data_IF_317372652972
#
_entry.id   IF_317372652972
#
_cell.length_a   1.000
_cell.length_b   1.000
_cell.length_c   1.000
_cell.angle_alpha   90.00
_cell.angle_beta   90.00
_cell.angle_gamma   90.00
#
_symmetry.space_group_name_H-M   'P 1'
#
loop_
_entity.id
_entity.type
_entity.pdbx_description
1 polymer ?
#
# COMPACT_ATOMS: atom_id res chain seq x y z
N UNK A 1 -11.75 3.81 -3.12
CA UNK A 1 -10.77 3.97 -2.59
C UNK A 1 -9.98 2.80 -1.95
N UNK A 2 -8.78 2.12 -2.18
CA UNK A 2 -8.13 1.00 -1.76
C UNK A 2 -7.71 1.28 -0.04
N UNK A 3 -8.06 0.58 0.59
CA UNK A 3 -8.65 0.76 2.16
C UNK A 3 -7.94 -0.38 3.03
N UNK A 4 -7.55 0.04 3.59
CA UNK A 4 -6.78 -1.39 4.46
C UNK A 4 -7.79 -2.06 5.96
N UNK A 5 -8.77 -0.56 6.01
CA UNK A 5 -9.77 -0.76 6.79
C UNK A 5 -11.18 -1.87 6.88
N UNK A 6 -11.59 -2.43 5.40
CA UNK A 6 -12.70 -3.76 5.32
C UNK A 6 -13.12 -3.37 6.22
N UNK A 7 -13.70 -2.83 7.20
CA UNK A 7 -15.06 -1.93 7.88
C UNK A 7 -16.00 -2.01 6.67
N UNK A 8 -17.23 -2.89 6.79
CA UNK A 8 -18.20 -2.72 5.98
C UNK A 8 -19.51 -3.20 6.68
N UNK A 9 -20.28 -2.49 6.97
CA UNK A 9 -21.65 -2.49 7.65
C UNK A 9 -22.70 -3.52 7.23
N UNK A 10 -22.97 -4.29 8.22
CA UNK A 10 -23.61 -5.74 7.75
C UNK A 10 -25.00 -5.34 8.00
N UNK A 11 -26.48 -5.96 7.67
CA UNK A 11 -27.27 -6.18 7.38
C UNK A 11 -27.95 -6.23 8.57
N UNK A 12 -28.55 -5.69 8.92
CA UNK A 12 -29.09 -5.82 10.32
C UNK A 12 -30.32 -7.03 10.93
N UNK A 13 -30.48 -7.97 11.51
CA UNK A 13 -31.11 -9.29 11.98
C UNK A 13 -30.58 -10.28 11.11
N UNK A 14 -29.47 -9.90 10.08
CA UNK A 14 -28.51 -10.70 9.07
C UNK A 14 -27.14 -11.74 9.48
N UNK A 15 -26.76 -11.02 10.93
CA UNK A 15 -25.71 -11.29 10.97
C UNK A 15 -24.89 -12.60 10.87
N UNK A 16 -25.85 -13.70 10.87
CA UNK A 16 -25.55 -15.27 10.86
C UNK A 16 -25.67 -15.50 9.40
N UNK A 17 -26.56 -14.79 8.96
CA UNK A 17 -26.27 -15.62 6.83
C UNK A 17 -24.92 -15.07 5.74
N UNK A 18 -24.97 -16.53 6.21
CA UNK A 18 -23.35 -16.01 5.17
C UNK A 18 -24.10 -16.76 3.78
N UNK A 19 -24.61 -16.37 2.95
CA UNK A 19 -24.85 -16.80 1.92
C UNK A 19 -24.11 -15.68 1.02
N UNK A 20 -24.14 -16.50 0.18
CA UNK A 20 -23.39 -15.81 -1.19
C UNK A 20 -23.85 -15.29 -2.31
N UNK A 21 -25.36 -16.10 -2.66
CA UNK A 21 -26.53 -15.66 -3.51
C UNK A 21 -27.52 -15.04 -3.61
N UNK A 22 -27.61 -14.31 -4.53
CA UNK A 22 -28.40 -13.21 -4.20
C UNK A 22 -30.16 -13.61 -4.02
N UNK A 23 -29.74 -14.42 -3.01
CA UNK A 23 -31.37 -14.29 -2.51
C UNK A 23 -32.12 -13.01 -1.52
N UNK A 24 -32.89 -12.03 -2.49
CA UNK A 24 -32.92 -10.46 -2.25
C UNK A 24 -33.33 -10.44 -0.62
N UNK A 25 -34.32 -11.45 -0.18
CA UNK A 25 -34.35 -11.17 1.13
C UNK A 25 -33.70 -11.66 2.49
N UNK A 26 -32.21 -12.48 2.00
CA UNK A 26 -31.94 -13.06 3.41
C UNK A 26 -30.14 -12.82 3.06
N UNK A 27 -29.54 -11.55 2.85
CA UNK A 27 -28.20 -11.20 2.65
C UNK A 27 -27.39 -9.85 3.67
N UNK A 28 -26.65 -10.71 4.50
CA UNK A 28 -25.70 -9.70 4.68
C UNK A 28 -24.35 -9.37 3.96
N UNK A 29 -24.84 -7.80 3.56
CA UNK A 29 -24.49 -7.03 2.61
C UNK A 29 -22.63 -6.77 2.87
N UNK A 30 -22.52 -6.87 4.15
CA UNK A 30 -21.12 -6.58 4.61
C UNK A 30 -20.08 -7.54 5.07
N UNK A 31 -21.00 -8.99 4.91
CA UNK A 31 -20.36 -10.12 4.66
C UNK A 31 -19.99 -10.49 3.53
N UNK A 32 -20.55 -10.74 2.54
CA UNK A 32 -20.67 -10.32 1.01
C UNK A 32 -19.48 -9.81 0.29
N UNK A 33 -19.36 -8.73 0.93
CA UNK A 33 -18.46 -7.44 0.91
C UNK A 33 -17.02 -7.90 0.89
N UNK A 34 -16.41 -8.24 2.48
CA UNK A 34 -15.67 -9.00 2.70
C UNK A 34 -15.30 -10.45 2.20
N UNK A 35 -15.78 -11.09 2.04
CA UNK A 35 -16.09 -12.86 1.18
C UNK A 35 -15.57 -12.27 -0.08
N UNK A 36 -16.14 -11.23 -0.86
CA UNK A 36 -16.05 -10.99 -2.18
C UNK A 36 -14.26 -10.22 -1.82
N UNK A 37 -13.53 -9.24 -1.36
CA UNK A 37 -11.93 -8.88 -1.27
C UNK A 37 -11.36 -10.00 -0.68
N UNK A 38 -11.87 -10.61 0.16
CA UNK A 38 -10.87 -11.76 0.67
C UNK A 38 -11.02 -13.19 0.28
N UNK A 39 -11.75 -13.63 -0.61
CA UNK A 39 -11.75 -14.98 -1.19
C UNK A 39 -10.52 -15.56 -2.29
N UNK A 40 -10.21 -14.55 -2.77
CA UNK A 40 -8.74 -14.89 -3.32
C UNK A 40 -7.37 -14.47 -2.58
N UNK A 41 -7.56 -13.89 -1.48
CA UNK A 41 -6.44 -12.74 -0.45
C UNK A 41 -5.75 -11.77 -1.40
N UNK A 42 -5.70 -12.04 -2.96
CA UNK A 42 -4.74 -11.23 -3.40
C UNK A 42 -5.02 -9.44 -3.62
N UNK A 43 -6.72 -9.27 -3.56
CA UNK A 43 -6.40 -8.14 -2.51
C UNK A 43 -6.09 -7.07 -1.95
N UNK A 44 -6.57 -8.55 -0.73
CA UNK A 44 -6.01 -8.25 0.81
C UNK A 44 -4.57 -8.09 0.70
N UNK A 45 -3.95 -9.07 0.43
CA UNK A 45 -2.00 -8.90 0.19
C UNK A 45 -2.14 -8.02 -0.38
N UNK A 46 -2.54 -7.27 -1.75
CA UNK A 46 -2.01 -6.23 -1.72
C UNK A 46 -2.26 -4.93 -1.40
N UNK A 47 -3.48 -4.95 -0.71
CA UNK A 47 -3.81 -3.61 0.08
C UNK A 47 -3.22 -3.68 1.66
N UNK A 48 -2.82 -4.82 2.20
CA UNK A 48 -2.03 -4.99 3.63
C UNK A 48 -0.45 -3.79 3.04
N UNK A 49 -0.26 -4.84 2.47
CA UNK A 49 1.80 -4.45 1.97
C UNK A 49 1.45 -3.25 1.33
N UNK A 50 0.83 -2.68 0.44
CA UNK A 50 0.49 -1.42 -0.02
C UNK A 50 1.00 -0.20 1.24
N UNK A 51 -0.50 -0.78 2.17
CA UNK A 51 -0.28 0.26 3.25
C UNK A 51 0.64 0.45 4.23
N UNK A 52 1.16 -1.06 4.32
CA UNK A 52 2.68 -0.98 5.80
C UNK A 52 3.63 -0.40 4.54
N UNK A 53 3.71 -0.62 3.43
CA UNK A 53 5.49 -0.34 2.77
C UNK A 53 4.97 1.49 2.94
N UNK A 54 3.87 2.10 2.77
CA UNK A 54 3.56 3.59 3.02
C UNK A 54 3.29 4.00 4.27
N UNK A 55 4.08 3.58 5.23
CA UNK A 55 3.71 3.99 7.05
C UNK A 55 2.23 4.30 6.83
N UNK A 56 1.06 3.64 6.01
CA UNK A 56 -0.20 4.19 6.23
C UNK A 56 -0.96 2.97 7.61
N UNK A 57 -0.23 1.83 7.56
CA UNK A 57 -0.88 0.90 8.29
C UNK A 57 -1.49 0.96 9.89
N UNK A 58 -3.01 0.91 9.78
CA UNK A 58 -3.90 1.73 11.07
C UNK A 58 -3.34 2.64 11.35
N UNK A 59 -3.16 3.73 10.33
CA UNK A 59 -3.77 4.95 10.45
C UNK A 59 -5.09 5.65 9.97
N UNK A 60 -6.04 4.59 10.07
CA UNK A 60 -7.24 4.74 8.93
C UNK A 60 -6.82 6.11 8.36
N UNK A 61 -6.10 5.81 7.34
CA UNK A 61 -5.77 6.38 6.10
C UNK A 61 -5.92 5.58 4.72
N UNK A 62 -6.35 6.32 3.76
CA UNK A 62 -6.26 5.78 2.39
C UNK A 62 -5.32 6.07 2.00
N UNK A 63 -4.79 5.86 0.45
CA UNK A 63 -4.07 6.44 -0.87
C UNK A 63 -4.35 7.36 -1.40
N UNK A 64 -5.89 7.65 -1.54
CA UNK A 64 -6.79 8.24 -2.48
C UNK A 64 -6.69 7.59 -4.13
N UNK A 65 -6.16 6.51 -4.33
CA UNK A 65 -6.60 5.75 -5.28
C UNK A 65 -7.28 4.44 -5.14
N UNK A 66 -8.49 4.42 -6.10
CA UNK A 66 -9.60 3.02 -5.72
C UNK A 66 -8.65 1.72 -6.67
N UNK A 67 -9.77 0.44 -6.41
CA UNK A 67 -8.91 -1.03 -6.67
C UNK A 67 -9.57 -0.55 -8.28
N UNK A 68 -10.30 0.08 -9.21
CA UNK A 68 -10.56 0.13 -10.24
C UNK A 68 -9.01 1.47 -10.73
N UNK A 69 -8.84 2.56 -9.91
CA UNK A 69 -7.65 3.59 -10.70
C UNK A 69 -6.43 2.52 -10.53
N UNK A 70 -6.18 1.54 -9.64
CA UNK A 70 -4.80 1.28 -9.19
C UNK A 70 -5.04 0.06 -10.51
N UNK A 71 -6.02 -0.66 -11.55
CA UNK A 71 -5.69 -1.61 -12.17
C UNK A 71 -5.48 -0.65 -13.69
N UNK A 72 -6.40 0.33 -13.52
CA UNK A 72 -6.37 1.54 -14.58
C UNK A 72 -5.41 2.62 -14.81
N UNK A 73 -3.84 1.78 -14.85
CA UNK A 73 -2.86 3.22 -15.32
C UNK A 73 -2.52 3.76 -13.79
N UNK A 74 -3.06 3.84 -12.64
CA UNK A 74 -2.29 4.46 -11.72
C UNK A 74 -1.89 3.30 -10.14
N UNK A 75 -1.35 2.03 -11.15
CA UNK A 75 -0.64 1.41 -10.47
C UNK A 75 0.43 2.24 -8.99
N UNK A 76 0.50 1.84 -8.12
CA UNK A 76 1.49 2.32 -7.11
C UNK A 76 2.21 1.06 -6.75
N UNK A 77 3.76 1.11 -6.66
CA UNK A 77 4.59 0.01 -5.88
C UNK A 77 4.75 1.41 -4.75
N UNK A 78 4.61 0.52 -4.02
CA UNK A 78 5.62 1.11 -2.78
C UNK A 78 6.77 0.08 -2.04
N UNK A 79 7.56 0.48 -1.71
CA UNK A 79 9.34 -0.76 -1.12
C UNK A 79 9.92 -0.08 -0.04
N UNK A 80 9.76 -0.46 1.12
CA UNK A 80 10.64 -0.56 2.01
C UNK A 80 11.99 -0.78 2.28
N UNK A 81 12.92 -0.34 1.79
CA UNK A 81 13.95 -0.46 1.43
C UNK A 81 15.06 -0.45 2.81
N UNK A 82 14.70 0.37 3.94
CA UNK A 82 15.33 -0.21 5.48
C UNK A 82 15.51 -1.65 5.76
N UNK A 83 16.21 -2.09 6.43
CA UNK A 83 16.97 -3.54 6.55
C UNK A 83 15.78 -4.20 7.67
N UNK A 84 15.23 -3.57 8.31
CA UNK A 84 14.36 -3.98 9.41
C UNK A 84 12.76 -3.78 8.93
N UNK A 85 12.69 -2.73 7.45
CA UNK A 85 11.07 -2.74 7.24
C UNK A 85 10.00 -1.65 7.91
N UNK A 86 10.87 -0.26 8.75
CA UNK A 86 10.89 0.47 9.50
C UNK A 86 10.79 1.60 9.06
N UNK A 87 10.42 2.33 7.81
CA UNK A 87 10.83 3.26 7.27
C UNK A 87 9.61 4.32 8.32
N UNK A 88 8.36 4.24 8.68
CA UNK A 88 7.84 5.24 9.38
C UNK A 88 8.33 4.76 10.97
N UNK A 89 9.44 4.49 11.42
CA UNK A 89 9.93 3.95 12.62
C UNK A 89 10.69 4.47 13.65
N UNK A 90 10.96 4.62 15.02
CA UNK A 90 11.44 5.76 15.67
C UNK A 90 12.93 5.75 16.16
N UNK A 91 13.23 4.76 15.33
CA UNK A 91 14.82 4.60 15.16
C UNK A 91 15.77 4.57 13.90
N UNK A 92 17.00 4.43 13.95
CA UNK A 92 17.84 4.71 12.77
C UNK A 92 18.56 3.51 12.13
N UNK A 93 17.91 2.73 11.37
CA UNK A 93 18.65 1.95 11.26
C UNK A 93 19.98 2.13 10.03
N UNK A 94 21.18 1.53 10.20
CA UNK A 94 22.40 1.70 9.65
C UNK A 94 22.49 2.04 7.98
N UNK A 95 22.37 3.08 7.58
CA UNK A 95 22.69 3.95 5.98
C UNK A 95 23.67 2.51 5.41
N UNK A 96 22.82 2.04 4.36
CA UNK A 96 24.02 1.47 3.16
C UNK A 96 23.53 2.03 1.70
N UNK A 97 25.10 2.09 0.85
CA UNK A 97 25.10 2.81 -0.19
C UNK A 97 25.03 1.34 -1.20
N UNK A 98 24.62 1.29 -2.06
CA UNK A 98 24.52 0.97 -3.03
C UNK A 98 23.55 1.25 -4.27
N UNK A 99 23.39 0.47 -5.68
CA UNK A 99 22.76 0.64 -6.22
C UNK A 99 21.49 -0.08 -6.62
N UNK A 100 20.38 1.01 -7.28
CA UNK A 100 18.94 0.10 -7.13
C UNK A 100 19.12 0.12 -8.80
N UNK A 101 18.88 -0.83 -9.36
CA UNK A 101 17.83 -1.31 -10.47
C UNK A 101 16.82 -1.81 -10.89
N UNK A 102 15.76 -0.69 -11.76
CA UNK A 102 14.22 -1.31 -11.75
C UNK A 102 14.21 -1.93 -12.89
N UNK A 103 13.75 -3.40 -13.20
CA UNK A 103 13.61 -3.65 -14.10
C UNK A 103 12.09 -4.21 -14.42
N UNK A 104 11.68 -3.38 -15.32
CA UNK A 104 9.65 -4.02 -15.84
C UNK A 104 9.71 -4.66 -17.28
N UNK A 105 8.41 -5.36 -16.95
CA UNK A 105 8.46 -6.36 -18.28
C UNK A 105 6.69 -6.19 -18.14
N UNK A 106 6.31 -6.08 -19.35
CA UNK A 106 4.65 -5.38 -19.59
C UNK A 106 4.81 -7.35 -20.22
N UNK A 107 3.71 -7.82 -19.93
CA UNK A 107 2.93 -9.36 -20.73
C UNK A 107 2.44 -9.17 -21.77
N UNK A 108 2.16 -7.61 -22.49
CA UNK A 108 1.44 -7.56 -23.53
C UNK A 108 2.39 -5.90 -24.19
N UNK A 109 2.65 -5.95 -25.28
CA UNK A 109 3.19 -4.95 -25.72
C UNK A 109 2.01 -3.62 -25.69
N UNK A 110 2.64 -2.51 -25.05
CA UNK A 110 1.68 -0.94 -24.51
C UNK A 110 1.56 -0.71 -25.95
N UNK A 111 0.04 -0.22 -25.72
CA UNK A 111 -0.59 0.81 -26.75
C UNK A 111 -0.39 1.84 -27.56
N UNK A 112 0.36 2.34 -25.93
CA UNK A 112 0.80 3.71 -26.31
C UNK A 112 2.31 4.24 -24.79
N UNK A 113 2.74 5.37 -25.60
CA UNK A 113 3.82 5.66 -24.33
C UNK A 113 3.46 5.59 -23.01
N UNK A 114 3.49 5.22 -22.00
CA UNK A 114 3.65 5.67 -21.04
C UNK A 114 4.74 6.38 -20.00
N UNK A 115 4.52 6.68 -19.12
CA UNK A 115 5.69 7.46 -17.88
C UNK A 115 5.35 6.73 -16.66
N UNK A 116 6.83 6.15 -16.24
CA UNK A 116 7.08 5.63 -14.97
C UNK A 116 7.47 6.84 -14.35
N UNK A 117 7.29 7.42 -13.00
CA UNK A 117 7.72 8.25 -12.17
C UNK A 117 8.08 7.55 -10.64
N UNK A 118 9.06 7.65 -10.40
CA UNK A 118 10.09 6.94 -9.26
C UNK A 118 10.03 7.95 -8.21
N UNK A 119 9.94 7.89 -7.04
CA UNK A 119 10.23 8.63 -5.95
C UNK A 119 10.91 8.05 -4.90
N UNK A 120 12.06 8.69 -4.17
CA UNK A 120 12.61 8.31 -2.77
C UNK A 120 12.62 8.58 -1.76
N UNK A 121 12.03 8.50 -0.57
CA UNK A 121 12.36 9.32 0.49
C UNK A 121 13.81 8.75 1.37
N UNK A 122 14.25 9.38 1.52
CA UNK A 122 15.75 8.86 2.45
C UNK A 122 16.19 9.99 3.69
N UNK A 123 16.55 9.07 4.46
CA UNK A 123 17.21 9.95 5.94
C UNK A 123 18.43 10.68 5.42
N UNK A 124 18.46 11.72 5.34
CA UNK A 124 20.19 12.37 5.56
C UNK A 124 20.80 13.00 6.44
N UNK A 125 21.46 12.98 6.63
CA UNK A 125 22.56 13.45 8.43
C UNK A 125 23.27 14.70 7.96
N UNK A 126 22.69 15.68 8.47
CA UNK A 126 23.64 16.82 8.87
C UNK A 126 24.09 17.02 10.30
N UNK A 127 25.42 17.18 10.35
CA UNK A 127 26.13 17.48 11.11
C UNK A 127 26.39 18.23 11.27
N UNK A 128 26.75 19.48 12.26
CA UNK A 128 27.20 20.49 13.04
C UNK A 128 27.79 20.84 13.70
N UNK A 129 29.63 20.86 13.64
CA UNK A 129 30.51 20.68 14.44
C UNK A 129 30.43 21.40 15.74
N UNK A 130 31.80 21.62 16.32
CA UNK A 130 31.68 22.43 17.63
C UNK A 130 31.93 24.47 17.09
N UNK A 131 32.79 24.44 15.80
CA UNK A 131 33.03 25.27 14.93
C UNK A 131 31.88 25.88 14.22
N UNK A 132 30.74 25.28 14.34
CA UNK A 132 29.48 25.86 12.83
C UNK A 132 30.08 25.30 11.93
N UNK A 133 30.97 24.61 11.80
CA UNK A 133 31.11 23.80 10.19
C UNK A 133 29.90 22.76 10.21
N UNK A 134 29.10 22.91 8.91
CA UNK A 134 27.96 21.39 8.26
C UNK A 134 28.43 20.68 7.74
N UNK A 135 28.34 19.92 7.67
CA UNK A 135 28.92 18.22 7.00
C UNK A 135 27.31 17.75 6.63
N UNK A 136 27.20 17.10 5.80
CA UNK A 136 25.36 16.66 4.60
C UNK A 136 26.54 15.27 4.17
N UNK A 137 25.82 14.04 4.11
CA UNK A 137 25.80 13.32 3.75
C UNK A 137 25.42 12.82 2.30
N UNK A 138 25.08 13.88 1.55
CA UNK A 138 24.57 13.95 -0.16
C UNK A 138 25.02 15.17 -0.85
#
# INVERSE_FOLDING_TARGET
MLTAGLFYKDTASKHDLVELTNVADNVNSGYQTRYNVCKDSKLMDLIGTLHFDLGRYHKNQDINISFSEYKDGYTLFALDLTPDLSADGMHESISRNGNLTIDLKFSKALPETVNLIVFSEYRNVIEIDKNRSIFTDY
#
